data_IF_650367864049
#
_entry.id   IF_650367864049
#
_cell.length_a   1.000
_cell.length_b   1.000
_cell.length_c   1.000
_cell.angle_alpha   90.00
_cell.angle_beta   90.00
_cell.angle_gamma   90.00
#
_symmetry.space_group_name_H-M   'P 1'
#
loop_
_entity.id
_entity.type
_entity.pdbx_description
1 polymer ?
#
# COMPACT_ATOMS: atom_id res chain seq x y z
N UNK A 1 -23.24 6.75 -12.54
CA UNK A 1 -23.65 5.43 -12.24
C UNK A 1 -22.79 5.16 -10.88
N UNK A 2 -23.47 3.96 -10.52
CA UNK A 2 -22.79 3.66 -9.21
C UNK A 2 -21.65 2.33 -9.41
N UNK A 3 -20.03 2.89 -9.25
CA UNK A 3 -19.11 2.24 -9.37
C UNK A 3 -18.88 0.95 -7.98
N UNK A 4 -18.22 -0.07 -8.64
CA UNK A 4 -17.83 -1.01 -7.36
C UNK A 4 -16.46 -1.07 -7.74
N UNK A 5 -16.02 -0.62 -6.44
CA UNK A 5 -13.98 -0.76 -6.17
C UNK A 5 -13.80 -2.05 -5.12
N UNK A 6 -12.81 -2.33 -5.44
CA UNK A 6 -12.34 -3.18 -4.73
C UNK A 6 -11.06 -2.30 -4.15
N UNK A 7 -10.89 -2.28 -2.61
CA UNK A 7 -9.18 -2.15 -2.20
C UNK A 7 -8.46 -2.88 -1.42
N UNK A 8 -7.20 -2.90 -1.70
CA UNK A 8 -6.44 -4.15 -0.92
C UNK A 8 -5.38 -3.74 -0.25
N UNK A 9 -4.88 -3.91 1.27
CA UNK A 9 -4.39 -2.72 1.95
C UNK A 9 -3.16 -4.00 2.50
N UNK A 10 -2.71 -3.54 2.89
CA UNK A 10 -1.20 -4.12 3.69
C UNK A 10 -0.49 -3.22 4.57
N UNK A 11 0.45 -3.26 5.23
CA UNK A 11 1.20 -2.60 6.32
C UNK A 11 2.77 -2.89 6.03
N UNK A 12 3.80 -2.22 6.30
CA UNK A 12 4.57 -2.03 6.37
C UNK A 12 5.86 -1.46 7.73
N UNK A 13 6.84 -2.11 8.03
CA UNK A 13 7.64 -1.59 8.94
C UNK A 13 6.97 -1.40 10.51
N UNK A 14 5.82 -2.03 10.47
CA UNK A 14 5.02 -2.25 11.85
C UNK A 14 6.17 -2.73 12.85
N UNK A 15 6.27 -4.25 12.54
CA UNK A 15 7.32 -5.18 13.80
C UNK A 15 9.27 -4.31 14.16
N UNK A 16 9.19 -3.73 13.29
CA UNK A 16 10.88 -3.32 13.31
C UNK A 16 11.20 -2.05 14.22
N UNK A 17 11.26 -2.20 15.36
CA UNK A 17 11.81 -1.38 15.93
C UNK A 17 13.19 -0.36 15.80
N UNK A 18 13.64 -0.46 14.86
CA UNK A 18 14.27 0.39 14.37
C UNK A 18 13.91 1.69 13.10
N UNK A 19 12.76 1.53 12.87
CA UNK A 19 12.35 2.26 12.21
C UNK A 19 11.54 2.96 13.12
N UNK A 20 11.41 4.72 12.69
CA UNK A 20 10.54 5.69 12.89
C UNK A 20 9.18 5.51 12.61
N UNK A 21 9.13 5.42 11.41
CA UNK A 21 7.76 5.27 10.82
C UNK A 21 6.86 3.99 10.45
N UNK A 22 5.90 3.76 10.77
CA UNK A 22 5.17 2.62 10.01
C UNK A 22 4.39 3.20 8.75
N UNK A 23 4.78 2.20 7.76
CA UNK A 23 3.70 2.78 6.62
C UNK A 23 2.25 1.77 6.50
N UNK A 24 0.94 2.34 6.11
CA UNK A 24 -0.12 1.81 5.46
C UNK A 24 -0.31 2.13 4.28
N UNK A 25 -1.07 1.24 3.48
CA UNK A 25 -1.19 1.64 2.12
C UNK A 25 -2.10 0.64 1.53
N UNK A 26 -2.54 1.17 0.60
CA UNK A 26 -3.46 0.20 -0.24
C UNK A 26 -3.38 0.25 -1.67
N UNK A 27 -3.28 -0.41 -2.28
CA UNK A 27 -4.51 -0.38 -4.02
C UNK A 27 -5.66 -0.22 -4.15
N UNK A 28 -6.23 0.56 -4.92
CA UNK A 28 -7.54 0.80 -5.71
C UNK A 28 -8.07 0.50 -7.27
N UNK A 29 -8.51 -0.44 -7.48
CA UNK A 29 -9.41 -0.81 -8.62
C UNK A 29 -10.71 -0.81 -9.37
N UNK A 30 -11.05 -0.58 -10.18
CA UNK A 30 -12.74 -0.84 -10.37
C UNK A 30 -12.62 -2.90 -10.36
N UNK A 31 -13.99 -2.91 -9.65
CA UNK A 31 -14.46 -4.48 -9.62
C UNK A 31 -14.06 -5.47 -10.92
N UNK A 32 -14.63 -4.31 -11.63
CA UNK A 32 -14.48 -5.37 -13.21
C UNK A 32 -13.06 -5.16 -14.22
N UNK A 33 -11.98 -4.63 -13.57
CA UNK A 33 -10.68 -4.13 -13.75
C UNK A 33 -9.43 -5.12 -13.45
N UNK A 34 -10.32 -5.89 -12.08
CA UNK A 34 -9.37 -7.02 -11.09
C UNK A 34 -8.82 -8.18 -11.99
N UNK A 35 -9.58 -8.95 -13.01
CA UNK A 35 -8.93 -10.32 -14.17
C UNK A 35 -7.99 -9.77 -14.88
N UNK A 36 -8.18 -8.65 -15.19
CA UNK A 36 -7.16 -8.04 -16.31
C UNK A 36 -5.55 -7.50 -15.74
N UNK A 37 -5.96 -6.81 -14.26
CA UNK A 37 -4.62 -6.62 -13.44
C UNK A 37 -3.91 -7.52 -13.10
N UNK A 38 -4.71 -8.90 -12.43
CA UNK A 38 -4.35 -10.33 -12.34
C UNK A 38 -3.47 -10.84 -13.31
N UNK A 39 -4.04 -11.01 -14.44
CA UNK A 39 -4.20 -11.37 -15.89
C UNK A 39 -2.14 -10.55 -16.09
N UNK A 40 -1.98 -9.22 -16.15
CA UNK A 40 -1.00 -8.55 -16.63
C UNK A 40 0.33 -9.03 -15.83
N UNK A 41 -0.19 -9.07 -14.73
CA UNK A 41 0.75 -9.33 -13.17
C UNK A 41 1.29 -10.73 -13.82
N UNK A 42 0.31 -11.44 -14.04
CA UNK A 42 0.95 -13.21 -14.44
C UNK A 42 1.64 -13.48 -15.64
N UNK A 43 1.39 -12.86 -16.50
CA UNK A 43 2.25 -12.31 -17.85
C UNK A 43 3.78 -12.04 -17.31
N UNK A 44 3.68 -10.99 -16.60
CA UNK A 44 5.07 -10.12 -16.00
C UNK A 44 5.78 -11.68 -16.16
N UNK A 45 5.21 -12.00 -14.59
CA UNK A 45 6.29 -12.85 -14.10
C UNK A 45 6.40 -14.43 -14.95
N UNK A 46 5.67 -14.96 -15.66
CA UNK A 46 5.85 -15.83 -16.56
C UNK A 46 7.18 -15.28 -17.77
N UNK A 47 6.99 -14.16 -18.05
CA UNK A 47 7.97 -13.75 -18.83
C UNK A 47 9.70 -13.72 -18.30
N UNK A 48 9.41 -13.24 -16.71
CA UNK A 48 10.67 -13.34 -15.89
C UNK A 48 11.11 -14.48 -15.30
N UNK A 49 10.16 -15.57 -15.99
CA UNK A 49 10.42 -16.97 -14.60
C UNK A 49 9.73 -16.52 -13.28
N UNK A 50 9.55 -15.98 -12.69
CA UNK A 50 8.89 -15.59 -11.40
C UNK A 50 7.90 -16.78 -10.93
N UNK A 51 8.12 -17.38 -10.02
CA UNK A 51 7.38 -18.42 -9.27
C UNK A 51 6.53 -17.97 -8.20
N UNK A 52 7.03 -16.96 -7.27
CA UNK A 52 6.61 -16.99 -6.46
C UNK A 52 5.83 -15.33 -5.74
N UNK A 53 5.71 -14.97 -4.51
CA UNK A 53 4.97 -13.78 -4.51
C UNK A 53 6.07 -12.52 -4.50
N UNK A 54 5.15 -11.66 -5.07
CA UNK A 54 5.50 -10.18 -5.12
C UNK A 54 5.58 -9.87 -3.73
N UNK A 55 6.80 -8.77 -3.57
CA UNK A 55 6.69 -8.46 -2.30
C UNK A 55 8.08 -7.20 -2.13
N UNK A 56 7.76 -6.21 -1.16
CA UNK A 56 9.01 -5.46 -0.63
C UNK A 56 10.35 -6.19 -0.39
N UNK A 57 9.69 -7.60 0.48
CA UNK A 57 10.72 -8.34 0.64
C UNK A 57 11.61 -9.39 -0.25
N UNK A 58 11.21 -9.77 -0.70
CA UNK A 58 11.78 -10.63 -2.71
C UNK A 58 12.22 -9.57 -3.37
N UNK A 59 12.45 -8.56 -3.66
CA UNK A 59 12.79 -7.14 -4.06
C UNK A 59 14.57 -7.40 -4.05
N UNK A 60 15.29 -7.97 -4.91
CA UNK A 60 16.41 -8.19 -5.04
C UNK A 60 17.17 -8.39 -6.78
N UNK A 61 18.79 -7.98 -6.50
CA UNK A 61 19.32 -7.34 -7.87
C UNK A 61 18.84 -8.70 -8.77
N UNK A 62 18.95 -9.92 -8.28
CA UNK A 62 18.74 -10.94 -9.33
C UNK A 62 17.64 -10.88 -9.68
N UNK A 63 16.09 -10.38 -9.58
CA UNK A 63 15.24 -10.08 -10.06
C UNK A 63 14.50 -8.40 -10.45
N UNK A 64 15.91 -7.79 -10.65
CA UNK A 64 16.07 -6.12 -11.31
C UNK A 64 15.08 -5.83 -12.49
N UNK A 65 14.89 -6.57 -13.24
CA UNK A 65 14.47 -6.68 -14.51
C UNK A 65 12.78 -6.84 -14.45
N UNK A 66 12.23 -7.45 -13.82
CA UNK A 66 11.30 -7.90 -13.17
C UNK A 66 10.10 -6.66 -12.48
N UNK A 67 11.62 -6.20 -11.05
CA UNK A 67 10.62 -5.39 -10.62
C UNK A 67 10.37 -4.09 -11.21
N UNK A 68 11.34 -3.51 -11.84
CA UNK A 68 11.20 -2.38 -12.65
C UNK A 68 10.08 -2.47 -13.66
N UNK A 69 9.93 -3.53 -14.26
CA UNK A 69 9.20 -3.79 -15.41
C UNK A 69 7.68 -3.60 -14.50
N UNK A 70 7.74 -4.49 -13.61
CA UNK A 70 5.79 -4.06 -12.31
C UNK A 70 6.08 -2.84 -11.69
N UNK A 71 6.64 -2.01 -11.68
CA UNK A 71 6.96 -0.56 -11.34
C UNK A 71 6.56 0.72 -12.12
N UNK A 72 6.98 0.00 -13.81
CA UNK A 72 6.87 0.79 -15.21
C UNK A 72 5.21 0.45 -15.00
N UNK A 73 4.68 -0.69 -15.41
CA UNK A 73 3.36 -1.37 -15.58
C UNK A 73 2.35 -0.79 -14.81
N UNK A 74 2.34 -0.50 -13.47
CA UNK A 74 1.77 0.35 -12.73
C UNK A 74 1.42 1.52 -12.69
N UNK A 75 2.85 2.07 -12.80
CA UNK A 75 3.00 3.67 -13.54
C UNK A 75 2.06 4.07 -14.85
N UNK A 76 2.05 3.17 -15.62
CA UNK A 76 1.22 3.40 -17.11
C UNK A 76 0.30 2.62 -16.90
N UNK A 77 -0.31 2.54 -16.02
CA UNK A 77 -1.85 1.44 -15.76
C UNK A 77 -2.62 2.58 -15.23
N UNK A 78 -3.51 2.98 -16.39
CA UNK A 78 -4.72 3.54 -16.00
C UNK A 78 -6.13 2.92 -14.91
N UNK A 79 -5.80 1.37 -14.30
CA UNK A 79 -6.87 0.67 -14.15
C UNK A 79 -6.52 0.78 -12.37
N UNK A 80 -5.56 1.08 -11.84
CA UNK A 80 -5.07 0.66 -10.88
C UNK A 80 -4.17 2.30 -10.26
N UNK A 81 -4.73 2.25 -8.77
CA UNK A 81 -4.24 3.36 -8.36
C UNK A 81 -3.36 2.85 -6.68
N UNK A 82 -2.94 3.96 -5.90
CA UNK A 82 -2.12 3.70 -4.91
C UNK A 82 -2.43 4.60 -3.94
N UNK A 83 -2.32 4.03 -2.80
CA UNK A 83 -2.39 5.40 -1.26
C UNK A 83 -2.17 4.87 -0.23
N UNK A 84 -1.01 5.77 0.18
CA UNK A 84 -0.55 5.57 1.60
C UNK A 84 -0.45 6.66 2.51
N UNK A 85 -0.29 6.37 4.09
CA UNK A 85 -0.37 6.98 5.12
C UNK A 85 1.00 6.15 6.01
N UNK A 86 1.92 7.30 5.98
CA UNK A 86 2.74 6.90 6.62
C UNK A 86 2.80 8.01 7.84
N UNK A 87 3.07 7.48 8.62
CA UNK A 87 2.53 7.53 10.50
C UNK A 87 4.03 7.39 11.22
N UNK A 88 4.31 8.56 12.21
CA UNK A 88 5.58 8.47 13.20
C UNK A 88 4.93 7.67 14.54
N UNK A 89 5.93 6.66 14.91
CA UNK A 89 5.56 5.51 15.85
C UNK A 89 5.52 6.25 17.00
N UNK A 90 6.03 7.08 17.21
CA UNK A 90 6.51 8.51 18.88
C UNK A 90 5.24 8.89 18.70
N UNK A 91 4.69 9.46 17.71
CA UNK A 91 2.78 10.19 17.84
C UNK A 91 1.87 9.37 18.10
N UNK A 92 2.07 7.33 17.76
CA UNK A 92 1.32 7.05 17.87
C UNK A 92 1.25 6.12 18.94
N UNK A 93 2.32 6.00 19.69
CA UNK A 93 2.26 4.87 20.77
C UNK A 93 2.22 5.60 22.28
N UNK A 94 1.16 6.60 22.46
CA UNK A 94 0.53 6.87 23.65
C UNK A 94 -0.52 6.22 23.83
N UNK A 95 -0.95 5.78 23.27
CA UNK A 95 -2.13 4.41 23.63
C UNK A 95 -1.73 2.81 23.29
N UNK A 96 -2.67 1.96 23.08
CA UNK A 96 -2.65 0.69 22.72
C UNK A 96 -1.70 0.71 21.62
N UNK A 97 -0.33 0.28 21.30
CA UNK A 97 -0.43 -0.28 19.82
C UNK A 97 -1.23 -0.73 18.54
N UNK A 98 -2.03 -2.12 19.08
CA UNK A 98 -3.23 -2.33 17.79
C UNK A 98 -4.16 -1.01 17.89
N UNK A 99 -4.40 -0.68 18.73
CA UNK A 99 -5.04 0.91 18.57
C UNK A 99 -5.16 1.70 17.50
N UNK A 100 -3.51 2.32 17.82
CA UNK A 100 -2.92 3.43 17.14
C UNK A 100 -2.69 2.79 15.71
N UNK A 101 -2.88 1.31 15.34
CA UNK A 101 -2.51 0.86 14.15
C UNK A 101 -3.71 0.73 13.23
N UNK A 102 -5.05 0.82 13.59
CA UNK A 102 -6.33 1.15 13.34
C UNK A 102 -6.57 2.47 12.78
N UNK A 103 -5.96 3.41 14.04
CA UNK A 103 -6.47 4.86 13.84
C UNK A 103 -5.86 4.74 11.89
N UNK A 104 -4.28 4.71 11.88
CA UNK A 104 -4.11 4.66 10.80
C UNK A 104 -5.02 3.97 9.73
N UNK A 105 -4.97 3.22 9.59
CA UNK A 105 -6.27 2.52 8.49
C UNK A 105 -7.42 2.85 7.77
N UNK A 106 -7.87 3.70 9.00
CA UNK A 106 -9.12 4.89 9.38
C UNK A 106 -8.59 5.71 8.84
N UNK A 107 -7.97 6.17 9.12
CA UNK A 107 -6.77 7.76 7.86
C UNK A 107 -6.82 7.51 6.43
N UNK A 108 -5.95 6.65 6.23
CA UNK A 108 -6.56 5.67 5.01
C UNK A 108 -7.73 5.63 4.35
N UNK A 109 -8.68 4.96 4.94
CA UNK A 109 -9.35 4.50 4.11
C UNK A 109 -10.74 5.71 3.79
N UNK A 110 -10.83 6.47 4.91
CA UNK A 110 -12.02 7.51 4.97
C UNK A 110 -12.01 8.97 4.17
N UNK A 111 -10.51 8.61 3.73
CA UNK A 111 -10.25 9.97 3.19
C UNK A 111 -9.96 9.25 0.96
N UNK A 112 -10.51 8.61 1.56
CA UNK A 112 -10.44 7.93 -0.02
C UNK A 112 -11.55 7.18 -0.84
N UNK A 113 -12.81 7.18 -0.20
CA UNK A 113 -14.42 6.51 -0.68
C UNK A 113 -14.96 8.16 -1.06
N UNK A 114 -15.52 8.19 -2.46
CA UNK A 114 -16.30 9.23 -2.98
C UNK A 114 -17.79 8.44 -3.17
N UNK A 115 -18.96 9.71 -3.25
CA UNK A 115 -20.17 9.16 -2.78
C UNK A 115 -20.63 8.27 -4.28
N UNK A 116 -21.88 7.64 -3.88
CA UNK A 116 -22.54 6.94 -5.02
C UNK A 116 -21.79 5.71 -5.30
N UNK A 117 -20.56 5.22 -4.54
CA UNK A 117 -19.85 4.13 -4.82
C UNK A 117 -20.03 2.91 -3.86
N UNK A 118 -20.01 1.63 -4.05
CA UNK A 118 -19.77 0.41 -3.72
C UNK A 118 -18.49 -0.15 -3.68
N UNK A 119 -18.31 -0.35 -1.92
CA UNK A 119 -16.22 -0.56 -1.78
C UNK A 119 -16.48 -1.96 -1.23
N UNK A 120 -15.59 -2.98 -1.60
CA UNK A 120 -14.91 -3.97 -0.80
C UNK A 120 -13.21 -4.08 -0.45
N UNK A 121 -13.17 -3.60 0.80
CA UNK A 121 -12.47 -4.01 1.31
C UNK A 121 -11.35 -4.96 1.83
N UNK A 122 -10.17 -5.48 1.29
CA UNK A 122 -9.43 -6.81 1.27
C UNK A 122 -8.26 -6.44 2.33
N UNK A 123 -8.06 -6.99 3.36
CA UNK A 123 -6.63 -6.59 4.03
C UNK A 123 -5.91 -7.52 4.24
N UNK A 124 -4.43 -7.50 4.14
CA UNK A 124 -3.66 -8.59 4.38
C UNK A 124 -4.08 -8.95 5.98
N UNK A 125 -3.75 -10.97 5.87
CA UNK A 125 -3.91 -11.53 6.99
C UNK A 125 -2.77 -11.36 8.10
N UNK A 126 -3.26 -10.80 8.88
CA UNK A 126 -2.71 -10.25 10.33
C UNK A 126 -2.65 -10.93 11.50
N UNK A 127 -2.45 -11.67 12.46
CA UNK A 127 -2.12 -12.37 13.76
C UNK A 127 -2.55 -10.87 14.72
N UNK A 128 -4.06 -10.80 14.72
CA UNK A 128 -4.59 -9.71 15.79
C UNK A 128 -4.43 -10.50 16.73
N UNK A 129 -4.44 -9.06 18.03
CA UNK A 129 -3.94 -10.21 19.97
C UNK A 129 -5.80 -9.73 19.80
N UNK A 130 -7.18 -9.05 19.38
CA UNK A 130 -8.55 -8.88 19.87
C UNK A 130 -9.37 -9.18 18.49
N UNK A 131 -10.36 -10.02 18.65
CA UNK A 131 -11.21 -10.26 17.71
C UNK A 131 -11.48 -8.80 17.36
N UNK A 132 -12.54 -8.74 16.50
CA UNK A 132 -13.71 -8.11 15.67
C UNK A 132 -12.70 -6.89 15.65
N UNK A 133 -12.26 -6.39 15.18
CA UNK A 133 -11.28 -5.30 14.69
C UNK A 133 -11.76 -4.76 13.64
N UNK A 134 -11.30 -6.34 12.25
CA UNK A 134 -12.24 -5.29 10.98
C UNK A 134 -13.66 -4.78 10.96
N UNK A 135 -15.13 -5.82 11.43
CA UNK A 135 -16.16 -5.08 11.80
C UNK A 135 -16.05 -3.38 12.77
N UNK A 136 -15.32 -3.53 13.74
CA UNK A 136 -14.64 -1.99 14.11
C UNK A 136 -14.25 -1.16 13.31
N UNK A 137 -13.22 -1.53 12.64
CA UNK A 137 -12.70 -0.32 11.35
C UNK A 137 -14.01 0.03 10.43
N UNK A 138 -14.67 -1.19 9.93
CA UNK A 138 -15.65 -0.55 9.22
C UNK A 138 -16.14 0.26 9.52
N UNK A 139 -17.41 0.08 11.10
CA UNK A 139 -18.07 0.90 12.03
C UNK A 139 -17.60 2.16 11.58
N UNK A 140 -16.45 2.55 12.37
CA UNK A 140 -15.71 3.91 12.41
C UNK A 140 -15.55 4.41 10.86
N UNK A 141 -15.07 3.74 9.67
CA UNK A 141 -14.65 4.33 8.06
C UNK A 141 -16.13 4.44 7.72
N UNK A 142 -17.03 3.87 7.89
CA UNK A 142 -18.35 4.34 7.44
C UNK A 142 -19.23 5.64 8.25
N UNK A 143 -18.37 6.16 9.29
CA UNK A 143 -19.14 7.57 9.73
C UNK A 143 -18.29 8.36 9.27
N UNK A 144 -17.34 8.51 8.27
CA UNK A 144 -16.69 9.70 8.13
C UNK A 144 -16.62 9.82 6.43
N UNK A 145 -17.21 8.76 6.18
CA UNK A 145 -17.32 8.50 4.48
C UNK A 145 -18.36 9.13 4.32
N UNK A 146 -18.73 9.71 2.68
CA UNK A 146 -20.24 10.89 2.15
C UNK A 146 -21.35 9.24 2.80
N UNK A 147 -22.78 9.65 3.10
CA UNK A 147 -23.85 9.27 3.47
C UNK A 147 -24.07 7.69 1.97
N UNK A 148 -23.60 8.16 0.86
CA UNK A 148 -24.26 7.49 0.05
C UNK A 148 -22.85 6.81 -0.88
N UNK A 149 -21.72 6.50 0.19
CA UNK A 149 -20.53 5.31 0.08
C UNK A 149 -20.92 4.32 0.69
N UNK A 150 -20.86 3.19 0.50
CA UNK A 150 -21.13 2.03 0.81
C UNK A 150 -20.28 1.08 1.06
N UNK A 151 -19.75 0.18 2.20
CA UNK A 151 -18.18 -0.67 2.51
C UNK A 151 -19.42 -1.80 2.53
N UNK A 152 -19.55 -2.45 1.38
CA UNK A 152 -20.52 -3.84 1.24
C UNK A 152 -19.86 -5.39 1.62
N UNK A 153 -18.31 -4.87 2.07
CA UNK A 153 -17.40 -6.44 2.28
C UNK A 153 -16.23 -5.61 2.65
N UNK A 154 -15.54 -5.98 4.24
CA UNK A 154 -14.38 -5.45 5.07
C UNK A 154 -13.49 -7.00 5.34
N UNK A 155 -12.91 -7.91 4.80
CA UNK A 155 -12.61 -8.80 4.59
C UNK A 155 -10.85 -9.15 4.81
N UNK A 156 -10.04 -10.77 5.33
CA UNK A 156 -8.73 -10.90 5.64
C UNK A 156 -8.82 -11.54 4.55
N UNK A 157 -7.31 -11.36 3.80
CA UNK A 157 -6.96 -12.73 2.71
C UNK A 157 -5.66 -13.04 2.27
N UNK A 158 -5.33 -13.95 2.06
CA UNK A 158 -4.21 -14.44 2.30
C UNK A 158 -3.17 -14.12 1.05
N UNK A 159 -2.09 -12.75 1.20
CA UNK A 159 -1.62 -12.09 0.52
C UNK A 159 -1.04 -13.08 -0.84
N UNK A 160 -0.53 -13.88 -0.51
CA UNK A 160 -0.14 -15.26 -1.48
C UNK A 160 -1.10 -15.61 -2.58
N UNK A 161 -2.43 -15.94 -2.12
CA UNK A 161 -3.48 -15.89 -3.06
C UNK A 161 -4.10 -14.17 -3.83
N UNK A 162 -3.56 -13.18 -3.36
CA UNK A 162 -3.99 -12.15 -3.72
C UNK A 162 -3.16 -10.54 -4.27
N UNK A 163 -2.72 -11.19 -5.89
CA UNK A 163 -1.73 -10.27 -6.67
C UNK A 163 -2.31 -8.58 -6.49
N UNK A 164 -3.18 -7.90 -6.04
CA UNK A 164 -3.32 -6.29 -5.77
C UNK A 164 -3.09 -6.20 -4.53
N UNK A 165 -3.07 -7.17 -3.52
CA UNK A 165 -2.34 -7.10 -2.05
C UNK A 165 -0.69 -7.21 -2.35
N UNK A 166 0.25 -7.95 -3.12
CA UNK A 166 1.17 -8.15 -3.29
C UNK A 166 1.90 -7.00 -3.92
N UNK A 167 0.80 -6.17 -5.33
CA UNK A 167 1.26 -4.83 -5.76
C UNK A 167 1.08 -3.64 -4.56
N UNK A 168 0.75 -3.87 -3.28
CA UNK A 168 0.43 -2.58 -2.29
C UNK A 168 1.60 -3.06 -1.40
N UNK A 169 1.79 -4.26 -1.20
CA UNK A 169 3.22 -4.77 -0.53
C UNK A 169 4.43 -4.06 -0.84
N UNK A 170 4.59 -4.10 -2.39
CA UNK A 170 5.83 -3.86 -2.91
C UNK A 170 6.03 -2.35 -2.98
N UNK A 171 4.87 -1.68 -3.12
CA UNK A 171 4.75 0.12 -3.47
C UNK A 171 4.71 0.47 -1.59
N UNK A 172 4.21 0.25 -0.83
CA UNK A 172 4.37 0.42 0.68
C UNK A 172 5.60 0.23 1.29
N UNK A 173 6.24 -1.12 0.93
CA UNK A 173 7.38 -1.48 0.91
C UNK A 173 8.69 -0.42 0.58
N UNK A 174 8.26 0.26 -0.64
CA UNK A 174 9.34 1.65 -1.04
C UNK A 174 9.10 2.24 -0.56
N UNK A 175 7.94 3.40 0.16
CA UNK A 175 7.40 4.09 0.08
C UNK A 175 8.39 3.93 2.14
N UNK A 176 8.29 2.96 2.28
CA UNK A 176 8.87 3.24 3.94
C UNK A 176 10.14 2.45 3.96
N UNK A 177 11.06 1.86 3.10
CA UNK A 177 12.51 2.08 3.27
C UNK A 177 12.99 3.54 2.73
N UNK A 178 12.36 4.03 1.96
CA UNK A 178 12.41 5.62 1.71
C UNK A 178 12.78 6.76 2.65
N UNK A 179 11.45 6.47 3.93
CA UNK A 179 11.19 7.48 4.47
C UNK A 179 11.81 6.78 5.76
N UNK A 180 12.19 5.91 6.08
CA UNK A 180 12.96 5.36 7.00
C UNK A 180 14.20 5.55 6.93
N UNK A 181 14.95 6.03 5.82
CA UNK A 181 16.14 6.22 5.24
C UNK A 181 17.11 5.56 4.97
N UNK A 182 16.65 4.16 4.98
CA UNK A 182 17.34 3.68 4.12
C UNK A 182 18.10 3.09 2.40
N UNK A 183 17.10 4.22 1.90
CA UNK A 183 17.63 4.88 0.81
C UNK A 183 19.14 5.63 0.61
N UNK A 184 19.40 5.79 2.06
CA UNK A 184 20.28 6.73 1.93
C UNK A 184 21.55 5.68 2.28
N UNK A 185 22.93 5.69 1.84
CA UNK A 185 23.88 4.42 2.24
C UNK A 185 25.08 5.14 2.76
N UNK A 186 24.71 6.58 3.27
CA UNK A 186 25.40 7.16 4.73
C UNK A 186 25.11 6.73 5.68
N UNK A 187 23.67 6.28 5.80
CA UNK A 187 22.97 6.11 7.39
C UNK A 187 22.91 4.62 7.21
N UNK A 188 22.91 3.84 6.02
CA UNK A 188 22.36 2.41 5.80
C UNK A 188 23.57 2.00 4.93
N UNK A 189 24.83 1.94 5.34
CA UNK A 189 25.99 1.39 4.46
C UNK A 189 25.72 0.00 3.62
N UNK A 190 24.98 -0.92 5.13
CA UNK A 190 24.40 -2.05 4.26
C UNK A 190 23.20 -2.29 3.32
N UNK A 191 22.44 -1.47 3.45
CA UNK A 191 21.11 -1.66 2.48
C UNK A 191 21.42 -2.06 1.10
N UNK A 192 20.39 -2.86 0.89
CA UNK A 192 20.54 -2.57 -1.08
C UNK A 192 20.64 -1.84 -2.25
N UNK A 193 21.44 -1.19 -2.61
CA UNK A 193 21.53 -0.43 -3.39
C UNK A 193 20.18 -0.50 -4.86
N UNK A 194 19.80 -1.80 -5.00
CA UNK A 194 18.85 -2.06 -6.24
C UNK A 194 17.41 -2.06 -5.46
N UNK A 195 17.17 -2.02 -4.02
CA UNK A 195 16.16 -1.28 -3.12
C UNK A 195 16.06 0.57 -3.26
N UNK A 196 17.16 0.73 -3.50
CA UNK A 196 17.58 2.50 -3.43
C UNK A 196 17.38 2.87 -4.63
N UNK A 197 17.44 1.99 -5.81
CA UNK A 197 17.15 2.25 -7.70
C UNK A 197 16.05 2.20 -7.62
N UNK A 198 15.37 1.07 -7.31
CA UNK A 198 13.89 1.09 -7.37
C UNK A 198 13.08 1.97 -6.92
N UNK A 199 12.86 2.64 -5.83
CA UNK A 199 12.80 3.75 -5.05
C UNK A 199 13.07 4.71 -6.13
N UNK A 200 13.85 5.42 -6.24
CA UNK A 200 14.60 6.26 -7.44
C UNK A 200 13.55 6.33 -8.75
N UNK A 201 13.39 4.62 -9.09
CA UNK A 201 12.86 4.84 -10.47
C UNK A 201 11.54 5.29 -10.50
N UNK A 202 10.51 4.82 -9.32
CA UNK A 202 8.89 4.77 -9.39
C UNK A 202 8.80 6.03 -9.00
N UNK A 203 10.27 7.28 -7.99
CA UNK A 203 10.20 8.38 -8.04
C UNK A 203 9.68 9.10 -9.45
N UNK A 204 10.43 9.11 -9.85
CA UNK A 204 11.27 9.28 -11.49
C UNK A 204 9.61 9.17 -12.63
N UNK A 205 9.25 7.77 -12.58
CA UNK A 205 8.34 7.77 -13.37
C UNK A 205 7.06 8.50 -12.82
N UNK A 206 6.61 8.44 -11.47
CA UNK A 206 5.66 9.84 -11.15
C UNK A 206 5.51 11.03 -11.34
N UNK A 207 6.78 11.32 -11.62
CA UNK A 207 7.79 13.27 -11.80
C UNK A 207 7.87 13.46 -10.74
N UNK A 208 8.38 12.78 -9.69
CA UNK A 208 9.00 13.33 -8.15
C UNK A 208 10.07 12.92 -7.91
N UNK A 209 10.72 13.80 -6.85
CA UNK A 209 11.89 13.78 -6.83
C UNK A 209 12.52 12.35 -5.06
N UNK A 210 11.80 12.25 -4.75
CA UNK A 210 11.43 11.19 -3.40
C UNK A 210 10.13 10.24 -4.18
N UNK A 211 9.59 9.20 -3.67
CA UNK A 211 8.94 8.27 -3.75
C UNK A 211 7.99 8.98 -2.09
N UNK A 212 8.89 8.91 -1.00
CA UNK A 212 7.89 9.25 0.31
C UNK A 212 7.66 10.81 0.09
N UNK A 213 7.13 11.34 -0.60
CA UNK A 213 7.01 13.23 -0.55
C UNK A 213 5.63 13.02 -0.48
N UNK A 214 5.30 13.67 0.90
CA UNK A 214 3.60 13.86 0.43
C UNK A 214 3.14 14.55 -0.35
N UNK A 215 1.65 14.63 -0.80
CA UNK A 215 1.25 14.82 -1.96
C UNK A 215 0.04 15.75 -1.80
N UNK A 216 -0.52 16.16 -2.71
CA UNK A 216 -1.58 16.87 -2.46
C UNK A 216 -2.89 16.04 -2.79
N UNK A 217 -3.75 16.14 -1.40
CA UNK A 217 -5.19 15.10 -1.16
C UNK A 217 -5.76 14.81 -2.58
N UNK A 218 -5.79 15.51 -3.58
CA UNK A 218 -6.53 15.36 -4.80
C UNK A 218 -5.58 14.41 -5.41
N UNK A 219 -4.15 13.98 -5.54
CA UNK A 219 -3.68 13.36 -5.84
C UNK A 219 -4.40 11.75 -6.16
N UNK A 220 -4.25 11.21 -7.51
CA UNK A 220 -5.26 10.12 -7.77
C UNK A 220 -4.11 9.09 -7.99
N UNK A 221 -2.74 9.12 -8.54
CA UNK A 221 -2.12 7.86 -9.04
C UNK A 221 -1.38 7.19 -7.74
N UNK A 222 -0.54 8.41 -6.95
CA UNK A 222 0.33 7.71 -6.14
C UNK A 222 -0.04 8.97 -4.84
N UNK A 223 -0.87 8.72 -4.29
CA UNK A 223 -0.70 9.40 -2.85
C UNK A 223 -0.25 9.09 -1.72
N UNK A 224 0.52 9.93 -1.40
CA UNK A 224 1.39 10.32 0.28
C UNK A 224 0.97 10.91 1.08
N UNK A 225 0.35 10.51 2.49
CA UNK A 225 -0.12 11.19 2.92
C UNK A 225 0.88 11.07 4.43
N UNK A 226 1.27 12.03 5.15
CA UNK A 226 1.86 12.19 6.16
C UNK A 226 1.22 12.50 7.76
N UNK A 227 0.73 11.44 8.31
CA UNK A 227 0.19 11.56 9.41
C UNK A 227 0.64 11.58 10.97
N UNK A 228 0.36 12.96 11.79
CA UNK A 228 0.68 12.95 13.12
C UNK A 228 2.01 13.96 13.17
N UNK A 229 2.32 15.03 12.22
CA UNK A 229 3.18 15.99 12.36
C UNK A 229 2.55 17.42 12.82
#
# INVERSE_FOLDING_TARGET
MTQIANIYCDESRYSNNQDSYLVIGAVKCLREDKADIVSDIERLKARHGISGEIGWKTVSKSKADFYMEIVDWFANSNRIVFRCVMANKRNLWSRDDEDAFYVVYHQLLSHWMASDNIYHIYLDRKKNSRNGRIPTLKQKVMRDVPETATIACAEEVESRECVPVQIADLLIGAVGYAQNGHADPTKFPNASPFKSELCSHIAKLLGRSRINQPTVQCERKFNVFLFGE
#
